data_IF_595794974944
#
_entry.id   IF_595794974944
#
_cell.length_a   1.000
_cell.length_b   1.000
_cell.length_c   1.000
_cell.angle_alpha   90.00
_cell.angle_beta   90.00
_cell.angle_gamma   90.00
#
_symmetry.space_group_name_H-M   'P 1'
#
loop_
_entity.id
_entity.type
_entity.pdbx_description
1 polymer ?
#
# COMPACT_ATOMS: atom_id res chain seq x y z
N UNK A 1 -7.35 -8.85 10.78
CA UNK A 1 -6.37 -9.14 10.64
C UNK A 1 -6.89 -8.97 9.00
N UNK A 2 -6.14 -8.33 8.21
CA UNK A 2 -5.43 -8.27 6.57
C UNK A 2 -5.40 -9.61 5.97
N UNK A 3 -5.53 -9.63 4.62
CA UNK A 3 -5.25 -10.57 3.91
C UNK A 3 -3.64 -10.74 3.85
N UNK A 4 -3.16 -9.24 3.76
CA UNK A 4 -1.70 -9.20 3.76
C UNK A 4 -1.06 -9.39 5.21
N UNK A 5 -1.30 -9.92 6.35
CA UNK A 5 -0.74 -10.51 7.26
C UNK A 5 -0.54 -11.45 7.60
N UNK A 6 -1.39 -12.41 6.73
CA UNK A 6 -1.25 -13.98 6.39
C UNK A 6 -0.33 -14.73 6.04
N UNK A 7 0.20 -13.21 5.13
CA UNK A 7 0.75 -13.96 3.39
C UNK A 7 2.30 -13.96 4.36
N UNK A 8 2.80 -14.87 3.11
CA UNK A 8 4.65 -15.06 3.21
C UNK A 8 5.12 -13.76 3.27
N UNK A 9 6.56 -13.95 3.77
CA UNK A 9 7.24 -12.12 3.69
C UNK A 9 7.84 -11.92 2.29
N UNK A 10 8.05 -12.71 1.72
CA UNK A 10 8.67 -12.82 0.39
C UNK A 10 7.42 -12.69 -0.95
N UNK A 11 6.48 -13.14 -0.42
CA UNK A 11 4.85 -12.73 -0.95
C UNK A 11 4.73 -11.20 -1.15
N UNK A 12 4.93 -10.91 0.37
CA UNK A 12 4.41 -9.63 0.64
C UNK A 12 5.28 -8.35 0.00
N UNK A 13 6.54 -8.75 -0.16
CA UNK A 13 7.66 -7.79 -0.56
C UNK A 13 7.53 -7.73 -2.12
N UNK A 14 6.87 -9.00 -2.70
CA UNK A 14 6.85 -9.51 -4.28
C UNK A 14 5.83 -8.43 -4.86
N UNK A 15 4.63 -8.52 -3.89
CA UNK A 15 3.21 -7.61 -4.24
C UNK A 15 3.58 -6.31 -4.04
N UNK A 16 4.56 -5.94 -2.60
CA UNK A 16 4.63 -4.42 -3.10
C UNK A 16 5.60 -4.05 -3.79
N UNK A 17 6.72 -4.30 -4.45
CA UNK A 17 7.52 -4.27 -5.56
C UNK A 17 6.60 -3.64 -6.95
N UNK A 18 6.06 -5.12 -6.93
CA UNK A 18 5.26 -5.25 -8.21
C UNK A 18 4.24 -4.00 -8.15
N UNK A 19 3.13 -3.69 -7.40
CA UNK A 19 2.29 -3.09 -7.48
C UNK A 19 2.88 -1.33 -7.39
N UNK A 20 4.38 -1.32 -6.39
CA UNK A 20 4.61 0.12 -7.16
C UNK A 20 5.59 0.50 -8.70
N UNK A 21 5.74 -0.44 -9.10
CA UNK A 21 6.30 -0.64 -10.35
C UNK A 21 5.03 -0.45 -11.51
N UNK A 22 4.09 -1.19 -11.26
CA UNK A 22 2.84 -1.22 -12.34
C UNK A 22 2.49 0.80 -11.59
N UNK A 23 2.15 1.18 -10.55
CA UNK A 23 1.57 2.67 -10.06
C UNK A 23 2.76 3.63 -10.93
N UNK A 24 4.21 3.21 -11.08
CA UNK A 24 4.87 3.75 -11.70
C UNK A 24 5.23 4.14 -13.69
N UNK A 25 4.87 3.31 -13.79
CA UNK A 25 4.35 2.47 -15.90
C UNK A 25 2.78 3.13 -15.63
N UNK A 26 1.82 3.90 -14.56
CA UNK A 26 0.88 4.13 -15.27
C UNK A 26 -0.11 2.81 -15.71
N UNK A 27 0.39 1.43 -15.00
CA UNK A 27 -1.15 0.39 -15.67
C UNK A 27 -2.01 0.79 -14.10
N UNK A 28 -1.34 0.41 -12.71
CA UNK A 28 -2.23 0.83 -12.18
C UNK A 28 -2.30 2.37 -11.30
N UNK A 29 -3.40 2.86 -11.40
CA UNK A 29 -4.04 3.99 -10.70
C UNK A 29 -3.41 3.93 -8.85
N UNK A 30 -3.26 5.39 -8.87
CA UNK A 30 -2.71 5.81 -7.23
C UNK A 30 -3.85 5.31 -6.08
N UNK A 31 -5.36 4.64 -7.03
CA UNK A 31 -6.25 3.98 -5.74
C UNK A 31 -5.92 3.18 -4.82
N UNK A 32 -4.52 1.89 -5.37
CA UNK A 32 -3.65 0.66 -5.12
C UNK A 32 -3.18 1.26 -3.95
N UNK A 33 -2.97 2.78 -3.67
CA UNK A 33 -2.12 3.27 -2.42
C UNK A 33 -3.14 2.96 -1.22
N UNK A 34 -4.22 3.00 -1.14
CA UNK A 34 -4.76 2.09 0.57
C UNK A 34 -4.06 0.47 0.05
N UNK A 35 -4.11 0.15 -0.62
CA UNK A 35 -3.74 -1.64 -0.54
C UNK A 35 -2.29 -1.49 -0.60
N UNK A 36 -1.61 -0.60 -1.02
CA UNK A 36 -0.03 -0.54 -0.60
C UNK A 36 0.14 -0.13 1.04
N UNK A 37 -0.85 0.56 1.73
CA UNK A 37 -0.50 0.94 2.92
C UNK A 37 -1.28 -0.38 3.81
N UNK A 38 -1.88 -1.01 3.20
CA UNK A 38 -2.34 -2.55 4.45
C UNK A 38 -1.05 -3.39 4.18
N UNK A 39 -0.56 -3.54 2.88
CA UNK A 39 0.75 -4.19 3.13
C UNK A 39 1.85 -4.03 3.58
N UNK A 40 2.08 -2.21 3.37
CA UNK A 40 3.14 -1.75 4.00
C UNK A 40 3.33 -2.02 6.04
N UNK A 41 1.89 -1.58 6.78
CA UNK A 41 1.62 -2.06 7.68
C UNK A 41 1.41 -3.57 7.78
N UNK A 42 1.24 -4.21 7.32
CA UNK A 42 1.58 -6.43 7.39
C UNK A 42 3.03 -6.45 7.54
N UNK A 43 3.75 -5.87 6.65
CA UNK A 43 4.91 -5.89 6.43
C UNK A 43 5.73 -5.32 8.05
N UNK A 44 5.59 -4.44 8.10
CA UNK A 44 6.27 -3.31 9.78
C UNK A 44 5.82 -4.43 10.90
N UNK A 45 4.38 -5.40 10.92
CA UNK A 45 4.11 -6.30 12.23
C UNK A 45 4.98 -7.43 12.14
N UNK A 46 6.03 -7.81 10.69
CA UNK A 46 6.80 -8.34 10.64
C UNK A 46 8.58 -8.19 10.66
N UNK A 47 8.49 -6.73 11.28
CA UNK A 47 9.81 -6.64 11.49
C UNK A 47 10.32 -5.85 10.16
N UNK A 48 9.61 -5.70 8.78
CA UNK A 48 9.98 -4.99 7.64
C UNK A 48 9.43 -3.79 7.75
N UNK A 49 10.99 -2.71 7.31
CA UNK A 49 10.41 -1.54 7.05
C UNK A 49 10.21 -1.46 5.40
N UNK A 50 9.45 -0.83 4.51
CA UNK A 50 8.86 -0.62 3.35
C UNK A 50 8.80 0.92 3.21
N UNK A 51 9.85 2.00 2.32
CA UNK A 51 8.82 2.91 2.22
C UNK A 51 7.92 3.38 1.19
N UNK A 52 6.66 4.58 1.90
CA UNK A 52 5.69 5.15 1.21
C UNK A 52 6.42 5.85 0.02
N UNK A 53 5.34 5.73 -1.00
CA UNK A 53 6.14 7.01 -2.07
C UNK A 53 5.78 7.77 -1.85
N UNK A 54 6.15 8.85 -2.62
CA UNK A 54 6.35 10.14 -2.06
C UNK A 54 5.04 10.99 -2.14
N UNK A 55 3.74 10.69 -2.74
CA UNK A 55 3.03 11.32 -3.00
C UNK A 55 1.64 10.56 -1.89
N UNK A 56 2.41 9.50 -1.35
CA UNK A 56 1.26 8.07 -0.62
C UNK A 56 0.19 9.41 0.26
N UNK A 57 0.64 9.86 0.95
CA UNK A 57 -0.10 10.51 2.57
C UNK A 57 -0.85 11.34 2.01
N UNK A 58 -0.50 11.90 0.74
CA UNK A 58 -1.74 13.25 -0.46
C UNK A 58 -2.95 12.33 -0.86
N UNK A 59 -2.38 11.65 -1.55
CA UNK A 59 -3.83 10.45 -2.07
C UNK A 59 -4.71 9.68 -0.69
N UNK A 60 -3.77 9.11 0.01
CA UNK A 60 -4.60 8.59 1.48
C UNK A 60 -5.39 9.37 2.16
N UNK A 61 -4.78 10.55 2.29
CA UNK A 61 -5.69 11.31 3.46
C UNK A 61 -6.90 12.11 2.03
N UNK A 62 -6.76 12.39 1.02
CA UNK A 62 -7.12 12.78 0.52
C UNK A 62 -8.82 11.98 0.20
N UNK A 63 -8.41 10.24 0.04
CA UNK A 63 -9.48 8.91 -0.18
C UNK A 63 -10.20 9.11 1.34
N UNK A 64 -9.66 9.15 2.25
CA UNK A 64 -10.14 9.30 3.92
C UNK A 64 -11.47 10.19 3.54
N UNK A 65 -10.55 11.51 4.22
CA UNK A 65 -11.58 12.86 3.53
C UNK A 65 -13.01 12.38 2.86
N UNK A 66 -12.92 12.50 2.07
CA UNK A 66 -13.91 11.63 0.92
C UNK A 66 -14.72 11.18 1.33
N UNK A 67 -14.53 9.79 1.93
CA UNK A 67 -15.47 8.90 2.32
C UNK A 67 -16.02 9.38 3.73
N UNK A 68 -15.50 10.43 4.72
CA UNK A 68 -15.59 10.80 6.13
C UNK A 68 -16.58 12.15 5.81
N UNK A 69 -16.97 12.76 4.56
CA UNK A 69 -17.43 14.01 4.05
C UNK A 69 -19.05 13.14 4.29
N UNK A 70 -19.63 12.35 4.72
CA UNK A 70 -21.08 11.80 4.25
C UNK A 70 -21.79 13.00 5.33
#
# INVERSE_FOLDING_TARGET
>A
MSLYEQLPEDFLLEFYFEINKNIAKGILSKNMYYELGLIIAAAEKKGIHLSEPTDFKEIVNQKVFSQLAI
#
